data_IF_336111110384
#
_entry.id   IF_336111110384
#
_cell.length_a   1.000
_cell.length_b   1.000
_cell.length_c   1.000
_cell.angle_alpha   90.00
_cell.angle_beta   90.00
_cell.angle_gamma   90.00
#
_symmetry.space_group_name_H-M   'P 1'
#
loop_
_entity.id
_entity.type
_entity.pdbx_description
1 polymer ?
#
# COMPACT_ATOMS: atom_id res chain seq x y z
N UNK A 1 11.84 27.68 -12.01
CA UNK A 1 10.57 27.72 -12.03
C UNK A 1 10.04 28.00 -12.75
N UNK A 2 9.68 26.88 -13.85
CA UNK A 2 8.88 26.34 -14.74
C UNK A 2 8.50 24.85 -15.14
N UNK A 3 7.26 24.50 -14.59
CA UNK A 3 6.44 23.13 -15.03
C UNK A 3 4.73 23.12 -15.22
N UNK A 4 4.89 24.56 -15.66
CA UNK A 4 3.32 24.70 -15.52
C UNK A 4 2.24 24.76 -17.24
N UNK A 5 2.74 24.67 -18.26
CA UNK A 5 2.59 24.66 -19.72
C UNK A 5 2.40 23.24 -20.33
N UNK A 6 1.28 21.98 -20.26
CA UNK A 6 0.88 21.40 -21.10
C UNK A 6 0.29 20.23 -20.52
N UNK A 7 -0.90 20.95 -19.62
CA UNK A 7 -1.86 19.79 -19.15
C UNK A 7 -3.47 20.83 -20.00
N UNK A 8 -3.74 19.83 -20.63
CA UNK A 8 -4.97 20.01 -21.51
C UNK A 8 -6.21 20.80 -20.57
N UNK A 9 -6.22 22.21 -20.70
CA UNK A 9 -7.56 22.72 -19.90
C UNK A 9 -9.01 21.99 -19.83
N UNK A 10 -8.95 21.32 -18.62
CA UNK A 10 -10.37 20.58 -18.60
C UNK A 10 -10.20 19.50 -17.42
N UNK A 11 -10.09 18.79 -17.55
CA UNK A 11 -9.89 18.03 -15.87
C UNK A 11 -8.23 18.04 -15.30
N UNK A 12 -8.83 18.55 -13.99
CA UNK A 12 -7.68 18.42 -12.66
C UNK A 12 -7.06 16.77 -12.68
N UNK A 13 -5.89 16.61 -12.65
CA UNK A 13 -5.30 15.27 -13.15
C UNK A 13 -5.64 14.58 -11.38
N UNK A 14 -6.64 13.31 -11.57
CA UNK A 14 -6.91 12.92 -10.20
C UNK A 14 -5.21 11.72 -10.13
N UNK A 15 -4.32 12.06 -8.81
CA UNK A 15 -3.51 11.31 -8.37
C UNK A 15 -3.78 10.15 -7.52
N UNK A 16 -3.50 9.30 -8.07
CA UNK A 16 -3.37 7.27 -7.76
C UNK A 16 -2.36 7.57 -6.78
N UNK A 17 -2.31 7.41 -5.48
CA UNK A 17 -1.12 7.18 -4.43
C UNK A 17 -0.91 5.85 -4.12
N UNK A 18 0.13 5.50 -4.22
CA UNK A 18 0.12 3.93 -3.38
C UNK A 18 1.53 4.01 -2.69
N UNK A 19 1.25 3.94 -1.34
CA UNK A 19 2.74 3.95 -0.35
C UNK A 19 3.44 2.66 -0.27
N UNK A 20 4.93 2.92 -0.31
CA UNK A 20 5.69 1.78 0.08
C UNK A 20 5.45 1.27 1.62
N UNK A 21 5.43 -0.24 1.80
CA UNK A 21 5.27 -1.12 2.36
C UNK A 21 6.12 -0.43 4.40
N UNK A 22 7.34 0.23 3.49
CA UNK A 22 7.74 0.82 4.72
C UNK A 22 7.51 1.85 5.16
N UNK A 23 6.15 2.72 4.82
CA UNK A 23 5.79 4.46 5.18
C UNK A 23 4.50 3.24 5.94
N UNK A 24 3.68 3.03 5.08
CA UNK A 24 2.59 2.79 5.93
C UNK A 24 2.45 1.40 6.75
N UNK A 25 1.72 1.35 7.72
CA UNK A 25 1.85 0.05 8.20
C UNK A 25 0.10 -0.21 7.78
N UNK A 26 -0.24 -2.13 8.07
CA UNK A 26 -0.90 -2.93 7.24
C UNK A 26 -1.51 -4.04 8.08
N UNK A 27 -3.03 -4.03 8.07
CA UNK A 27 -3.61 -5.47 8.42
C UNK A 27 -5.00 -5.34 8.04
N UNK A 28 -5.03 -6.87 8.48
CA UNK A 28 -6.48 -7.36 7.78
C UNK A 28 -7.44 -7.13 8.79
N UNK A 29 -8.53 -6.63 8.56
CA UNK A 29 -9.86 -6.65 9.28
C UNK A 29 -11.61 -7.22 8.50
N UNK A 30 -12.01 -7.54 9.69
CA UNK A 30 -12.96 -8.16 9.18
C UNK A 30 -14.22 -7.12 9.46
N UNK A 31 -15.16 -6.77 8.50
CA UNK A 31 -16.08 -6.14 8.72
C UNK A 31 -16.96 -6.20 10.25
N UNK A 32 -17.76 -5.58 11.14
CA UNK A 32 -18.54 -5.84 12.15
C UNK A 32 -19.99 -6.04 11.71
N UNK A 33 -20.51 -7.29 11.95
CA UNK A 33 -21.53 -7.34 10.98
C UNK A 33 -22.84 -6.10 11.73
N UNK A 34 -22.50 -5.13 12.46
CA UNK A 34 -23.10 -3.77 12.96
C UNK A 34 -23.08 -2.64 12.05
N UNK A 35 -21.92 -2.79 11.27
CA UNK A 35 -21.72 -1.54 10.50
C UNK A 35 -22.74 -1.07 9.87
N UNK A 36 -23.02 -0.15 10.10
CA UNK A 36 -24.41 0.59 8.83
C UNK A 36 -23.54 1.47 7.70
N UNK A 37 -22.59 1.75 7.85
CA UNK A 37 -21.86 1.88 6.40
C UNK A 37 -20.59 2.04 6.80
N UNK A 38 -19.87 2.91 5.35
CA UNK A 38 -18.26 3.77 5.35
C UNK A 38 -17.97 4.09 6.39
N UNK A 39 -18.25 5.22 7.28
CA UNK A 39 -17.69 6.15 8.41
C UNK A 39 -17.84 5.17 9.10
N UNK A 40 -18.44 3.91 9.66
CA UNK A 40 -18.49 3.34 11.30
C UNK A 40 -17.43 2.12 10.49
N UNK A 41 -17.01 1.44 9.57
CA UNK A 41 -15.89 0.79 8.97
C UNK A 41 -14.56 1.82 9.08
N UNK A 42 -14.88 2.35 8.98
CA UNK A 42 -13.21 3.76 9.37
C UNK A 42 -12.94 3.68 10.62
N UNK A 43 -14.18 4.01 11.69
CA UNK A 43 -14.01 4.49 12.84
C UNK A 43 -13.51 2.77 13.82
N UNK A 44 -14.12 1.46 13.47
CA UNK A 44 -13.58 0.86 13.43
C UNK A 44 -12.05 0.70 13.14
N UNK A 45 -12.03 0.63 12.06
CA UNK A 45 -10.54 0.26 11.49
C UNK A 45 -9.37 1.40 12.12
N UNK A 46 -9.80 2.83 12.71
CA UNK A 46 -9.18 3.80 13.53
C UNK A 46 -8.77 3.46 15.04
N UNK A 47 -9.87 2.74 15.50
CA UNK A 47 -9.87 2.51 17.02
C UNK A 47 -8.64 1.45 16.81
N UNK A 48 -8.59 0.36 15.46
CA UNK A 48 -8.01 -1.06 15.67
C UNK A 48 -6.53 -0.19 14.98
N UNK A 49 -6.54 0.53 14.27
CA UNK A 49 -4.99 0.63 14.15
C UNK A 49 -4.27 1.63 15.30
N UNK A 50 -5.05 1.88 16.19
CA UNK A 50 -4.04 2.93 17.66
C UNK A 50 -4.34 1.71 18.70
N UNK A 51 -5.09 0.66 18.35
CA UNK A 51 -4.93 -0.34 19.42
C UNK A 51 -3.66 -1.15 18.75
N UNK A 52 -3.43 -1.81 17.22
CA UNK A 52 -1.70 -2.22 17.42
C UNK A 52 -0.54 -1.37 16.54
N UNK A 53 -0.62 -0.44 16.64
CA UNK A 53 0.28 0.34 16.29
C UNK A 53 0.66 1.81 17.72
N UNK A 54 0.22 1.78 18.11
CA UNK A 54 -0.27 2.92 19.58
C UNK A 54 -0.68 4.56 18.61
N UNK A 55 -0.81 5.28 19.93
CA UNK A 55 -1.06 6.56 19.59
C UNK A 55 -2.83 7.19 19.67
N UNK A 56 -3.76 7.70 18.81
CA UNK A 56 -4.85 7.89 18.84
C UNK A 56 -5.55 7.90 17.52
N UNK A 57 -6.67 7.75 17.44
CA UNK A 57 -6.98 7.46 16.10
C UNK A 57 -7.10 8.66 14.96
N UNK A 58 -7.17 9.75 15.65
CA UNK A 58 -6.56 10.97 14.64
C UNK A 58 -5.24 10.94 14.21
N UNK A 59 -4.48 10.25 14.79
CA UNK A 59 -2.48 10.04 14.72
C UNK A 59 -2.35 9.64 13.70
N UNK A 60 -3.51 9.07 12.86
CA UNK A 60 -3.24 8.08 11.47
C UNK A 60 -4.35 8.76 10.22
N UNK A 61 -4.04 8.52 9.53
CA UNK A 61 -4.73 8.84 7.90
C UNK A 61 -5.10 7.32 6.86
N UNK A 62 -6.28 6.93 7.19
CA UNK A 62 -6.39 5.58 6.92
C UNK A 62 -7.04 5.41 5.59
N UNK A 63 -6.85 4.40 4.94
CA UNK A 63 -7.38 3.75 3.70
C UNK A 63 -7.69 2.93 3.85
N UNK A 64 -8.19 2.04 2.96
CA UNK A 64 -8.87 0.26 2.57
C UNK A 64 -9.63 -0.36 2.07
N UNK A 65 -9.43 -1.33 0.97
CA UNK A 65 -10.41 -1.70 0.19
C UNK A 65 -11.27 -2.34 0.70
N UNK A 66 -12.39 -1.18 1.29
CA UNK A 66 -13.34 -0.97 2.24
C UNK A 66 -14.66 -2.00 1.65
N UNK A 67 -14.62 -3.35 2.60
CA UNK A 67 -15.71 -4.10 1.86
C UNK A 67 -17.38 -4.13 3.19
N UNK A 68 -18.62 -4.36 2.98
CA UNK A 68 -19.25 -4.29 4.06
C UNK A 68 -19.53 -5.58 4.81
N UNK A 69 -18.72 -6.79 3.95
CA UNK A 69 -18.75 -8.35 4.57
C UNK A 69 -17.81 -8.60 4.43
N UNK A 70 -17.42 -9.60 5.01
CA UNK A 70 -15.88 -10.08 4.38
C UNK A 70 -14.69 -9.18 4.96
N UNK A 71 -13.74 -9.94 4.95
CA UNK A 71 -12.31 -9.13 5.33
C UNK A 71 -11.70 -8.44 4.47
N UNK A 72 -11.43 -6.98 5.01
CA UNK A 72 -10.95 -6.01 3.93
C UNK A 72 -9.19 -5.96 4.83
N UNK A 73 -8.13 -4.92 3.88
CA UNK A 73 -6.68 -4.50 3.78
C UNK A 73 -7.55 -3.20 3.87
N UNK A 74 -6.21 -2.81 5.02
CA UNK A 74 -6.20 -1.48 5.85
C UNK A 74 -5.10 -1.39 5.44
N UNK A 75 -4.60 -0.15 5.19
CA UNK A 75 -3.17 0.67 5.25
C UNK A 75 -3.62 1.87 6.30
N UNK A 76 -2.63 2.36 6.87
CA UNK A 76 -2.41 3.73 7.40
C UNK A 76 -1.12 4.64 7.70
N UNK A 77 -0.79 5.51 7.68
CA UNK A 77 -0.01 6.52 7.73
C UNK A 77 -0.05 7.61 8.90
N UNK A 78 0.91 7.80 9.44
CA UNK A 78 1.10 8.83 9.84
C UNK A 78 0.28 10.07 9.52
N UNK A 79 -0.24 10.88 10.49
CA UNK A 79 -1.32 12.28 10.20
C UNK A 79 -0.05 13.51 9.91
N UNK A 80 0.79 13.29 10.59
CA UNK A 80 2.32 14.14 10.42
C UNK A 80 2.78 13.92 8.50
N UNK A 81 2.74 12.78 8.32
CA UNK A 81 3.32 12.85 7.24
C UNK A 81 2.46 13.16 5.79
N UNK A 82 1.40 13.07 6.16
CA UNK A 82 0.15 12.81 5.17
C UNK A 82 -0.29 14.62 5.26
N UNK A 83 -0.26 15.38 6.15
CA UNK A 83 -0.30 16.59 6.28
C UNK A 83 -0.29 17.19 5.22
N UNK A 84 1.40 17.51 5.40
CA UNK A 84 2.35 18.71 4.41
C UNK A 84 1.98 17.58 3.31
N UNK A 85 1.84 16.56 2.78
CA UNK A 85 1.66 16.23 1.22
C UNK A 85 0.20 16.27 0.68
N UNK A 86 -0.88 16.45 1.55
CA UNK A 86 -2.41 17.39 1.59
C UNK A 86 -2.15 18.92 1.40
N UNK A 87 -1.72 19.51 2.15
CA UNK A 87 -0.78 20.88 1.54
C UNK A 87 -0.72 21.06 0.51
N UNK A 88 0.38 20.58 -0.42
CA UNK A 88 0.93 20.70 -1.41
C UNK A 88 0.28 19.98 -2.42
N UNK A 89 -0.50 19.28 -2.30
CA UNK A 89 -1.32 18.50 -3.43
C UNK A 89 -2.34 19.92 -3.89
N UNK A 90 -3.22 19.97 -2.55
CA UNK A 90 -4.07 21.97 -2.91
C UNK A 90 -3.71 22.60 -3.15
N UNK A 91 -2.16 23.19 -3.05
CA UNK A 91 -2.23 24.27 -4.01
C UNK A 91 -1.75 23.78 -4.57
N UNK A 92 -1.71 23.00 -5.85
CA UNK A 92 -1.69 22.46 -6.99
C UNK A 92 -2.89 22.49 -7.88
N UNK A 93 -4.05 22.25 -6.76
CA UNK A 93 -5.60 22.10 -6.79
C UNK A 93 -5.56 20.34 -7.79
N UNK A 94 -4.58 19.56 -7.35
CA UNK A 94 -4.98 18.25 -7.74
C UNK A 94 -5.41 17.41 -6.90
N UNK A 95 -6.26 16.96 -7.80
CA UNK A 95 -7.06 15.72 -7.02
C UNK A 95 -6.49 14.51 -6.21
N UNK A 96 -6.49 13.83 -5.20
CA UNK A 96 -6.03 12.43 -5.42
C UNK A 96 -6.31 11.31 -4.22
N UNK A 97 -6.06 10.30 -4.89
CA UNK A 97 -6.88 9.23 -4.12
C UNK A 97 -5.73 8.35 -3.47
N UNK A 98 -5.85 7.74 -2.18
CA UNK A 98 -4.63 6.58 -1.46
C UNK A 98 -5.30 5.46 -1.55
N UNK A 99 -4.31 4.25 -2.16
CA UNK A 99 -5.29 2.92 -2.13
C UNK A 99 -4.10 1.95 -1.33
N UNK A 100 -4.92 1.02 -0.27
CA UNK A 100 -3.56 0.15 0.03
C UNK A 100 -2.63 -0.82 -1.24
N UNK A 101 -1.84 -0.96 -0.80
CA UNK A 101 -1.12 -2.11 -1.60
C UNK A 101 -1.69 -2.94 -2.75
N UNK A 102 -2.32 -3.52 -1.93
CA UNK A 102 -3.32 -4.58 -1.75
C UNK A 102 -4.31 -4.59 -3.26
N UNK A 103 -5.08 -2.83 -2.28
CA UNK A 103 -6.42 -2.84 -3.26
C UNK A 103 -5.87 -2.21 -4.61
N UNK A 104 -5.06 -1.96 -4.53
CA UNK A 104 -4.49 -1.13 -6.29
C UNK A 104 -3.90 -2.42 -6.69
N UNK A 105 -3.17 -3.85 -6.12
CA UNK A 105 -2.76 -4.61 -6.69
C UNK A 105 -4.35 -5.54 -7.58
N UNK A 106 -5.15 -5.80 -6.84
CA UNK A 106 -6.27 -5.91 -7.31
C UNK A 106 -6.72 -5.55 -8.81
N UNK A 107 -6.69 -4.01 -8.40
CA UNK A 107 -7.34 -3.16 -9.72
C UNK A 107 -6.52 -3.52 -10.87
N UNK A 108 -5.20 -3.75 -11.17
CA UNK A 108 -4.12 -3.89 -12.17
C UNK A 108 -4.02 -5.42 -12.69
N UNK A 109 -3.87 -6.39 -11.34
CA UNK A 109 -4.04 -7.54 -11.95
C UNK A 109 -5.03 -8.43 -11.15
N UNK A 110 -5.89 -8.22 -11.12
CA UNK A 110 -7.22 -9.34 -10.60
C UNK A 110 -6.97 -10.88 -11.29
N UNK A 111 -6.67 -10.85 -12.38
CA UNK A 111 -6.56 -12.37 -12.96
C UNK A 111 -5.73 -13.48 -12.39
N UNK A 112 -4.86 -12.14 -12.19
CA UNK A 112 -3.31 -13.05 -11.23
C UNK A 112 -3.28 -13.62 -9.96
N UNK A 113 -4.20 -12.87 -9.32
CA UNK A 113 -4.49 -13.24 -7.67
C UNK A 113 -5.24 -14.68 -7.23
N UNK A 114 -4.73 -15.69 -6.95
CA UNK A 114 -5.69 -16.73 -6.54
C UNK A 114 -6.34 -16.64 -5.51
N UNK A 115 -7.70 -17.04 -5.60
CA UNK A 115 -9.05 -16.70 -4.84
C UNK A 115 -8.61 -17.54 -3.55
N UNK A 116 -7.67 -18.43 -3.58
CA UNK A 116 -7.05 -19.44 -2.20
C UNK A 116 -5.39 -19.86 -2.10
N UNK A 117 -5.29 -19.54 -1.13
CA UNK A 117 -3.89 -19.85 -0.86
C UNK A 117 -2.90 -18.38 -0.11
N UNK A 118 -1.51 -18.88 -0.77
CA UNK A 118 -0.62 -17.79 0.14
C UNK A 118 -0.10 -16.96 -1.52
N UNK A 119 0.26 -15.56 -1.28
CA UNK A 119 0.70 -14.95 -2.56
C UNK A 119 1.76 -14.09 -1.73
N UNK A 120 2.99 -13.82 -2.56
CA UNK A 120 4.26 -13.15 -2.30
C UNK A 120 4.02 -11.81 -3.30
N UNK A 121 4.21 -10.82 -2.91
CA UNK A 121 4.65 -9.76 -3.69
C UNK A 121 5.77 -9.13 -3.33
N UNK A 122 6.72 -8.93 -4.20
CA UNK A 122 8.00 -8.60 -4.32
C UNK A 122 8.27 -7.29 -4.76
N UNK A 123 8.64 -6.67 -4.15
CA UNK A 123 9.65 -4.73 -3.92
C UNK A 123 10.73 -4.98 -4.15
N UNK A 124 11.67 -4.09 -5.03
CA UNK A 124 12.78 -3.81 -4.75
C UNK A 124 13.28 -4.23 -2.63
N UNK A 125 12.76 -3.42 -1.49
CA UNK A 125 12.83 -3.36 -0.39
C UNK A 125 11.92 -4.35 0.74
N UNK A 126 10.98 -5.21 -0.29
CA UNK A 126 9.89 -5.54 0.87
C UNK A 126 9.12 -6.73 -0.01
N UNK A 127 9.18 -7.46 0.86
CA UNK A 127 7.42 -8.75 0.58
C UNK A 127 6.74 -8.51 0.90
N UNK A 128 5.49 -8.54 0.66
CA UNK A 128 4.25 -8.24 1.22
C UNK A 128 3.96 -9.97 0.76
N UNK A 129 3.31 -10.55 1.98
CA UNK A 129 2.42 -11.55 2.01
C UNK A 129 1.36 -11.85 2.28
N UNK A 130 0.38 -12.45 1.60
CA UNK A 130 -0.84 -12.45 1.86
C UNK A 130 -1.62 -13.78 1.80
N UNK A 131 -2.08 -14.39 2.36
CA UNK A 131 -3.70 -15.43 2.52
C UNK A 131 -4.72 -15.03 1.76
N UNK A 132 -5.12 -15.94 0.92
CA UNK A 132 -6.50 -15.53 0.43
C UNK A 132 -7.01 -17.01 0.55
N UNK A 133 -8.63 -16.87 1.12
CA UNK A 133 -9.69 -17.75 1.76
C UNK A 133 -10.85 -17.56 0.91
N UNK A 134 -11.67 -18.05 0.46
CA UNK A 134 -12.68 -17.96 -1.01
C UNK A 134 -13.07 -15.81 -1.74
N UNK A 135 -11.48 -16.48 -2.06
CA UNK A 135 -11.31 -15.05 -2.52
C UNK A 135 -11.44 -13.71 -1.53
N UNK A 136 -11.19 -13.82 -0.43
CA UNK A 136 -10.74 -12.52 0.76
C UNK A 136 -9.34 -13.11 1.03
N UNK A 137 -8.73 -11.88 1.69
CA UNK A 137 -7.63 -11.82 2.04
C UNK A 137 -7.77 -11.97 3.70
N UNK A 138 -7.69 -13.30 4.40
CA UNK A 138 -7.39 -13.41 5.43
C UNK A 138 -6.43 -13.19 6.45
N UNK A 139 -5.47 -13.09 5.65
CA UNK A 139 -4.11 -12.43 6.60
C UNK A 139 -3.12 -12.05 5.58
N UNK A 140 -2.40 -11.26 6.20
CA UNK A 140 -1.32 -10.05 5.86
C UNK A 140 0.23 -9.73 6.86
N UNK A 141 1.19 -9.66 6.22
CA UNK A 141 2.16 -9.92 7.21
C UNK A 141 3.32 -9.25 5.41
N UNK A 142 4.21 -8.90 6.10
CA UNK A 142 5.91 -8.54 5.53
C UNK A 142 7.07 -9.02 5.87
N UNK A 143 7.74 -8.54 5.11
CA UNK A 143 9.41 -9.29 5.06
C UNK A 143 10.17 -8.32 4.31
N UNK A 144 11.27 -7.94 5.27
CA UNK A 144 11.98 -6.86 4.70
C UNK A 144 12.90 -7.84 3.71
N UNK A 145 13.44 -7.30 2.51
CA UNK A 145 14.10 -7.90 1.55
C UNK A 145 15.37 -6.98 1.82
N UNK A 146 16.53 -7.69 1.80
CA UNK A 146 18.17 -6.69 1.31
C UNK A 146 18.19 -6.37 -0.05
N UNK A 147 18.98 -5.38 -0.71
CA UNK A 147 19.34 -5.13 -1.92
C UNK A 147 19.92 -5.88 -2.33
N UNK A 148 19.73 -6.81 -3.48
CA UNK A 148 20.85 -7.59 -4.04
C UNK A 148 20.58 -8.91 -3.49
N UNK A 149 19.84 -9.31 -2.65
CA UNK A 149 19.07 -10.62 -2.10
C UNK A 149 19.06 -11.30 -3.38
N UNK A 150 19.88 -12.59 -3.38
CA UNK A 150 19.28 -13.99 -3.82
C UNK A 150 18.09 -14.48 -4.21
N UNK A 151 17.27 -14.19 -5.13
CA UNK A 151 15.59 -14.28 -5.19
C UNK A 151 15.81 -15.74 -4.16
N UNK A 152 16.38 -16.91 -4.71
CA UNK A 152 15.97 -18.32 -4.23
C UNK A 152 16.02 -18.29 -2.47
N UNK A 153 17.29 -17.23 -1.85
CA UNK A 153 16.96 -17.09 -0.51
C UNK A 153 16.00 -16.40 -0.03
N UNK A 154 15.50 -15.19 -0.55
CA UNK A 154 14.00 -14.67 -0.57
C UNK A 154 12.75 -15.12 -0.30
N UNK A 155 13.13 -16.56 -1.38
CA UNK A 155 12.07 -16.95 -1.21
C UNK A 155 12.12 -18.26 -0.12
N UNK A 156 12.51 -18.81 -0.23
CA UNK A 156 12.80 -19.61 1.18
C UNK A 156 13.15 -18.50 2.42
N UNK A 157 13.03 -17.65 2.85
CA UNK A 157 12.50 -17.20 3.66
C UNK A 157 11.54 -17.00 3.72
N UNK A 158 10.80 -16.35 2.70
CA UNK A 158 9.03 -15.82 2.84
C UNK A 158 8.23 -16.97 2.62
N UNK A 159 8.90 -18.30 2.13
CA UNK A 159 8.18 -19.46 2.39
C UNK A 159 8.21 -19.88 4.21
N UNK A 160 9.14 -19.90 4.72
CA UNK A 160 9.21 -19.92 5.79
C UNK A 160 8.36 -18.97 7.10
N UNK A 161 8.51 -17.72 6.32
CA UNK A 161 7.39 -17.35 7.40
C UNK A 161 6.00 -17.44 7.02
N UNK A 162 5.59 -17.84 5.90
CA UNK A 162 4.24 -18.34 5.09
C UNK A 162 3.66 -19.57 6.48
N UNK A 163 4.74 -20.30 6.82
CA UNK A 163 4.90 -21.23 7.40
C UNK A 163 3.83 -21.42 8.66
N UNK A 164 4.90 -20.28 9.64
CA UNK A 164 4.63 -19.82 10.78
C UNK A 164 3.39 -19.08 11.03
N UNK A 165 3.21 -18.17 9.54
CA UNK A 165 1.98 -17.37 10.10
C UNK A 165 0.97 -18.54 10.01
N UNK A 166 0.96 -19.79 8.71
CA UNK A 166 -0.08 -20.34 8.49
C UNK A 166 -0.66 -21.07 10.25
N UNK A 167 0.91 -21.57 10.88
CA UNK A 167 0.15 -21.87 11.92
C UNK A 167 -0.55 -21.22 13.35
N UNK A 168 0.14 -19.68 13.59
CA UNK A 168 -0.26 -18.92 14.44
C UNK A 168 -1.69 -18.37 13.77
N UNK A 169 -2.67 -18.24 12.68
CA UNK A 169 -3.20 -18.25 12.54
C UNK A 169 -4.63 -19.48 11.94
N UNK A 170 -3.93 -20.61 12.49
CA UNK A 170 -4.53 -21.39 11.77
C UNK A 170 -5.35 -21.81 10.74
N UNK A 171 -4.20 -21.11 9.36
CA UNK A 171 -4.17 -21.37 8.01
C UNK A 171 -3.69 -22.46 7.78
N UNK A 172 -4.03 -23.11 6.14
CA UNK A 172 -3.67 -24.21 5.43
C UNK A 172 -1.88 -23.86 5.35
N UNK A 173 -1.36 -24.97 5.60
CA UNK A 173 -0.11 -24.58 5.29
C UNK A 173 0.73 -24.96 4.05
N UNK A 174 1.18 -23.47 3.56
CA UNK A 174 1.78 -23.59 1.94
C UNK A 174 2.60 -24.45 1.44
N UNK A 175 2.41 -24.96 0.31
CA UNK A 175 3.04 -25.65 -0.57
C UNK A 175 3.66 -24.90 -1.35
N UNK A 176 3.36 -24.21 -1.94
CA UNK A 176 4.00 -23.40 -2.50
C UNK A 176 3.60 -21.72 -2.93
N UNK A 177 4.50 -20.73 -2.99
CA UNK A 177 3.66 -19.32 -2.86
C UNK A 177 3.33 -19.20 -4.65
N UNK A 178 2.46 -18.00 -4.58
CA UNK A 178 1.91 -17.59 -5.74
C UNK A 178 3.06 -16.51 -5.67
N UNK A 179 3.88 -16.37 -6.62
CA UNK A 179 4.85 -14.60 -6.81
C UNK A 179 4.70 -13.67 -7.88
N UNK A 180 4.13 -12.59 -7.61
CA UNK A 180 4.22 -11.60 -7.78
C UNK A 180 5.67 -10.70 -8.07
N UNK A 181 6.16 -10.33 -9.05
CA UNK A 181 7.44 -9.65 -9.05
C UNK A 181 7.10 -8.10 -9.49
N UNK A 182 7.06 -6.83 -8.69
CA UNK A 182 7.45 -5.97 -9.10
C UNK A 182 8.56 -4.91 -9.52
N UNK A 183 9.44 -5.84 -9.57
CA UNK A 183 11.14 -5.62 -9.69
C UNK A 183 11.30 -5.79 -11.51
N UNK A 184 10.21 -6.31 -11.88
CA UNK A 184 10.66 -7.13 -13.08
C UNK A 184 10.29 -5.87 -14.04
N UNK A 185 11.44 -5.00 -13.95
CA UNK A 185 11.19 -3.85 -15.89
C UNK A 185 11.81 -4.59 -16.96
N UNK A 186 10.84 -4.57 -17.55
CA UNK A 186 11.41 -4.59 -18.63
C UNK A 186 10.39 -3.82 -19.84
N UNK A 187 8.95 -2.99 -19.11
CA UNK A 187 8.47 -1.87 -19.86
C UNK A 187 7.73 -1.53 -18.22
N UNK A 188 8.69 -0.40 -18.09
CA UNK A 188 7.94 0.99 -16.60
C UNK A 188 6.66 1.14 -17.17
N UNK A 189 5.49 0.65 -16.37
CA UNK A 189 3.96 2.07 -16.38
C UNK A 189 5.16 3.18 -16.28
N UNK A 190 4.59 4.34 -17.29
CA UNK A 190 4.83 5.77 -17.33
C UNK A 190 4.47 6.17 -15.75
N UNK A 191 5.05 5.83 -14.87
CA UNK A 191 4.47 6.78 -13.40
C UNK A 191 6.07 7.50 -13.12
N UNK A 192 5.94 8.69 -12.95
CA UNK A 192 7.44 9.86 -12.26
C UNK A 192 7.06 9.06 -10.83
N UNK A 193 8.55 8.97 -10.25
CA UNK A 193 8.80 8.36 -9.10
C UNK A 193 8.77 10.45 -8.31
N UNK A 194 7.84 10.27 -7.08
CA UNK A 194 8.02 11.48 -6.53
C UNK A 194 8.71 11.24 -5.72
N UNK A 195 10.54 11.73 -6.01
CA UNK A 195 11.47 11.66 -4.90
C UNK A 195 11.46 13.05 -4.69
N UNK A 196 10.80 14.02 -5.15
CA UNK A 196 11.68 15.59 -5.43
C UNK A 196 10.83 16.64 -4.34
N UNK A 197 9.84 16.24 -3.46
CA UNK A 197 9.34 16.81 -2.61
C UNK A 197 9.67 17.18 -1.57
N UNK A 198 11.15 17.00 -1.06
CA UNK A 198 12.11 17.58 -0.13
C UNK A 198 13.37 18.20 -0.73
N UNK A 199 13.27 19.31 -1.84
CA UNK A 199 14.18 20.28 -1.29
C UNK A 199 13.82 21.41 -0.96
N UNK A 200 14.41 21.37 0.71
CA UNK A 200 13.75 22.54 1.45
C UNK A 200 15.01 22.80 2.72
N UNK A 201 15.54 22.99 2.69
CA UNK A 201 16.69 23.40 4.15
C UNK A 201 18.10 24.24 3.51
N UNK A 202 18.14 25.10 5.04
CA UNK A 202 18.78 24.69 5.78
C UNK A 202 18.61 25.32 7.27
N UNK A 203 18.96 24.21 7.92
CA UNK A 203 18.45 24.23 9.37
C UNK A 203 19.18 22.95 10.47
N UNK A 204 20.34 22.89 10.82
CA UNK A 204 20.85 22.59 11.59
C UNK A 204 20.34 20.85 11.94
N UNK A 205 21.44 20.09 11.55
CA UNK A 205 22.04 18.82 11.84
C UNK A 205 21.48 17.51 12.23
N UNK A 206 20.89 16.64 11.60
CA UNK A 206 20.72 15.54 11.86
C UNK A 206 21.16 14.61 10.78
N UNK A 207 21.57 13.26 10.58
CA UNK A 207 22.48 12.96 9.11
C UNK A 207 21.39 12.18 8.50
N UNK A 208 21.84 12.21 6.93
CA UNK A 208 20.80 11.51 5.94
C UNK A 208 21.08 10.35 5.96
N UNK A 209 19.78 9.69 5.90
CA UNK A 209 19.28 8.50 5.23
C UNK A 209 17.87 7.81 5.36
N UNK A 210 17.92 6.77 3.59
CA UNK A 210 16.83 6.74 3.51
C UNK A 210 15.74 7.95 2.75
N UNK A 211 15.69 7.77 1.53
CA UNK A 211 14.71 8.36 0.53
C UNK A 211 13.25 7.69 0.92
N UNK A 212 12.12 8.88 1.72
CA UNK A 212 11.19 8.65 1.67
C UNK A 212 10.66 8.46 0.21
N UNK A 213 10.45 7.03 -0.55
CA UNK A 213 9.76 6.99 -1.95
C UNK A 213 8.04 6.45 -1.66
N UNK A 214 7.57 7.75 -1.96
CA UNK A 214 5.97 7.69 -2.35
C UNK A 214 6.22 7.69 -4.24
N UNK A 215 5.45 6.17 -4.46
CA UNK A 215 5.39 5.87 -5.42
C UNK A 215 4.04 6.61 -6.06
N UNK A 216 3.95 7.63 -6.70
CA UNK A 216 2.97 7.98 -7.11
C UNK A 216 2.98 7.42 -8.85
N UNK A 217 1.95 7.23 -8.92
CA UNK A 217 1.99 6.28 -10.28
C UNK A 217 0.74 7.20 -10.61
N UNK A 218 1.09 7.76 -11.56
CA UNK A 218 0.16 8.90 -12.20
C UNK A 218 -1.11 8.04 -13.28
N UNK A 219 -1.89 7.64 -13.08
CA UNK A 219 -2.62 6.53 -14.19
C UNK A 219 -3.54 7.78 -14.66
N UNK A 220 -2.67 8.03 -16.03
CA UNK A 220 -3.88 8.77 -16.79
C UNK A 220 -4.82 8.03 -17.63
N UNK A 221 -5.94 7.66 -16.41
CA UNK A 221 -6.99 6.82 -17.19
C UNK A 221 -8.16 8.19 -17.80
N UNK A 222 -7.89 8.00 -19.59
CA UNK A 222 -8.97 8.74 -20.06
C UNK A 222 -9.88 8.01 -20.37
N UNK A 223 -11.11 7.94 -19.45
CA UNK A 223 -12.56 7.35 -19.69
C UNK A 223 -12.73 7.25 -21.01
N UNK A 224 -13.31 6.21 -21.63
CA UNK A 224 -14.08 6.24 -23.05
C UNK A 224 -15.20 6.75 -22.82
N UNK A 225 -15.53 7.90 -24.23
CA UNK A 225 -17.11 7.78 -23.49
C UNK A 225 -18.36 7.77 -23.85
#
# INVERSE_FOLDING_TARGET
MELARCLPQGRLPELDLVTSPRLAVHWVQRAPAAAAGLAELRQVAAARCAQLFGGTATDWRITGDWRRHGSFVCAALPEAFVRPLEAALASRHARWRWHTSWGWLCRQRSAAIPGDGWTALRSPTTVILWACAAGEVVHFTQLQSTAGEPLATLAERTLALARLESIASGLPTPGALHWIDLCTSDAAPSGLPISSLARGQPGAATPPNEATAVLALSTLRLSPP
#
